data_IF_043571472665
#
_entry.id   IF_043571472665
#
_cell.length_a   1.000
_cell.length_b   1.000
_cell.length_c   1.000
_cell.angle_alpha   90.00
_cell.angle_beta   90.00
_cell.angle_gamma   90.00
#
_symmetry.space_group_name_H-M   'P 1'
#
loop_
_entity.id
_entity.type
_entity.pdbx_description
1 polymer ?
#
# COMPACT_ATOMS: atom_id res chain seq x y z
N UNK A 1 3.41 14.16 -17.49
CA UNK A 1 1.88 13.36 -17.27
C UNK A 1 1.27 13.51 -15.92
N UNK A 2 0.08 13.97 -15.62
CA UNK A 2 -0.16 14.66 -14.17
C UNK A 2 -1.04 12.65 -14.10
N UNK A 3 -0.33 12.20 -12.53
CA UNK A 3 -1.52 11.12 -12.69
C UNK A 3 -2.86 11.20 -12.31
N UNK A 4 -3.88 12.03 -12.83
CA UNK A 4 -5.01 11.99 -12.37
C UNK A 4 -5.10 13.13 -10.82
N UNK A 5 -4.34 13.30 -10.37
CA UNK A 5 -4.67 13.44 -9.25
C UNK A 5 -4.41 15.31 -8.76
N UNK A 6 -5.21 16.03 -8.60
CA UNK A 6 -5.92 17.20 -8.89
C UNK A 6 -5.26 18.23 -7.04
N UNK A 7 -5.53 17.24 -5.97
CA UNK A 7 -4.96 18.18 -4.61
C UNK A 7 -4.15 17.32 -3.92
N UNK A 8 -3.07 17.89 -3.62
CA UNK A 8 -1.92 17.65 -3.34
C UNK A 8 -1.74 18.10 -1.84
N UNK A 9 -1.33 17.81 -0.57
CA UNK A 9 -1.34 18.08 0.68
C UNK A 9 0.33 17.64 1.66
N UNK A 10 0.17 18.09 2.64
CA UNK A 10 1.26 17.81 3.38
C UNK A 10 0.95 16.23 4.28
N UNK A 11 2.02 15.43 4.36
CA UNK A 11 1.88 14.35 5.20
C UNK A 11 2.89 14.14 6.40
N UNK A 12 3.06 15.86 6.64
CA UNK A 12 3.97 15.49 8.10
C UNK A 12 3.78 16.75 8.83
N UNK A 13 3.12 17.43 8.05
CA UNK A 13 2.46 18.72 9.38
C UNK A 13 0.88 18.54 9.08
N UNK A 14 0.46 18.43 10.00
CA UNK A 14 -0.92 18.02 9.88
C UNK A 14 -1.88 19.58 10.18
N UNK A 15 -1.20 20.24 10.66
CA UNK A 15 -1.89 21.98 10.45
C UNK A 15 -2.02 22.51 9.27
N UNK A 16 -1.45 22.21 8.25
CA UNK A 16 -1.28 22.56 6.78
C UNK A 16 -1.90 21.35 6.01
N UNK A 17 -2.27 19.87 6.45
CA UNK A 17 -3.45 19.18 6.00
C UNK A 17 -4.89 19.22 6.50
N UNK A 18 -5.12 19.88 7.52
CA UNK A 18 -6.35 20.64 7.59
C UNK A 18 -6.64 21.32 7.25
N UNK A 19 -6.21 22.28 6.79
CA UNK A 19 -6.19 23.86 6.33
C UNK A 19 -6.31 23.14 4.84
N UNK A 20 -5.72 22.76 4.15
CA UNK A 20 -5.76 22.04 2.48
C UNK A 20 -7.06 21.32 2.28
N UNK A 21 -7.10 20.25 3.08
CA UNK A 21 -8.87 19.55 2.63
C UNK A 21 -9.62 20.83 3.34
N UNK A 22 -9.57 21.66 4.08
CA UNK A 22 -10.83 22.38 3.84
C UNK A 22 -11.23 23.27 2.24
N UNK A 23 -9.60 23.32 2.31
CA UNK A 23 -9.68 24.22 0.96
C UNK A 23 -10.08 23.66 -0.31
N UNK A 24 -9.60 22.12 -0.11
CA UNK A 24 -10.20 21.05 -1.24
C UNK A 24 -11.79 21.01 -1.35
N UNK A 25 -12.01 20.74 -0.18
CA UNK A 25 -13.82 20.66 -0.04
C UNK A 25 -14.43 22.12 -0.57
N UNK A 26 -14.17 23.08 -0.39
CA UNK A 26 -14.51 24.42 -1.10
C UNK A 26 -14.41 24.27 -2.55
N UNK A 27 -13.20 24.30 -2.62
CA UNK A 27 -13.34 24.15 -4.33
C UNK A 27 -13.83 22.89 -5.32
N UNK A 28 -14.41 22.01 -4.70
CA UNK A 28 -15.73 20.80 -5.21
C UNK A 28 -16.51 20.75 -4.36
N UNK A 29 -16.91 21.87 -3.28
CA UNK A 29 -18.13 21.95 -3.19
C UNK A 29 -18.78 20.80 -2.86
N UNK A 30 -18.07 20.06 -1.62
CA UNK A 30 -18.34 19.04 -1.28
C UNK A 30 -18.74 19.45 0.26
N UNK A 31 -19.19 18.71 1.23
CA UNK A 31 -19.44 18.80 2.40
C UNK A 31 -18.54 17.35 3.32
N UNK A 32 -17.60 16.74 2.59
CA UNK A 32 -16.78 15.43 2.86
C UNK A 32 -16.32 14.30 1.95
N UNK A 33 -15.55 13.46 2.08
CA UNK A 33 -14.92 12.55 1.49
C UNK A 33 -15.59 11.19 1.15
N UNK A 34 -16.15 10.08 0.55
CA UNK A 34 -16.56 9.29 1.41
C UNK A 34 -15.98 8.10 1.79
N UNK A 35 -14.46 7.77 1.40
CA UNK A 35 -13.28 7.12 1.52
C UNK A 35 -12.42 7.73 1.90
N UNK A 36 -11.60 7.61 3.01
CA UNK A 36 -10.58 7.44 3.25
C UNK A 36 -9.46 6.37 3.28
N UNK A 37 -8.41 5.95 2.36
CA UNK A 37 -7.61 5.22 2.90
C UNK A 37 -6.10 5.58 3.54
N UNK A 38 -5.93 5.08 4.93
CA UNK A 38 -5.18 6.14 5.72
C UNK A 38 -3.92 5.02 5.78
N UNK A 39 -2.53 5.09 5.86
CA UNK A 39 -1.66 4.69 6.41
C UNK A 39 -0.91 5.79 6.98
N UNK A 40 -1.16 6.75 7.51
CA UNK A 40 -0.72 7.89 8.75
C UNK A 40 -0.68 8.11 10.05
N UNK A 41 -0.25 8.31 11.36
CA UNK A 41 -0.07 8.20 12.58
C UNK A 41 -0.47 9.34 12.65
N UNK A 42 -0.67 9.02 14.49
CA UNK A 42 -0.87 10.69 15.14
C UNK A 42 -2.23 11.10 15.00
N UNK A 43 -1.77 12.44 14.95
CA UNK A 43 -2.98 13.66 14.57
C UNK A 43 -3.93 13.53 13.30
N UNK A 44 -2.85 13.05 12.38
CA UNK A 44 -3.80 12.32 10.58
C UNK A 44 -4.81 11.48 10.78
N UNK A 45 -4.81 10.94 12.13
CA UNK A 45 -6.53 9.39 12.18
C UNK A 45 -7.33 10.41 12.41
N UNK A 46 -7.13 11.11 13.89
CA UNK A 46 -8.63 11.73 13.98
C UNK A 46 -9.04 12.89 13.01
N UNK A 47 -8.13 13.47 12.32
CA UNK A 47 -8.49 14.83 11.36
C UNK A 47 -8.63 14.05 10.59
N UNK A 48 -8.12 12.60 9.63
CA UNK A 48 -8.72 13.09 8.49
C UNK A 48 -10.10 11.88 8.57
N UNK A 49 -10.39 11.35 9.36
CA UNK A 49 -11.97 11.25 9.81
C UNK A 49 -12.76 12.47 9.75
N UNK A 50 -12.60 13.72 10.74
CA UNK A 50 -13.58 14.82 10.42
C UNK A 50 -13.51 15.13 8.97
N UNK A 51 -13.14 14.92 7.95
CA UNK A 51 -13.11 14.91 6.20
C UNK A 51 -13.87 13.64 6.03
N UNK A 52 -14.53 12.48 6.60
CA UNK A 52 -15.50 11.61 5.94
C UNK A 52 -16.76 12.54 6.20
N UNK A 53 -17.80 11.93 5.16
CA UNK A 53 -19.06 12.09 4.84
C UNK A 53 -20.06 10.75 6.28
N UNK A 54 -21.04 11.24 6.70
CA UNK A 54 -21.78 10.32 7.85
C UNK A 54 -21.79 9.11 6.57
N UNK A 55 -21.63 8.11 7.71
CA UNK A 55 -21.70 6.65 6.96
C UNK A 55 -20.29 6.38 5.94
N UNK A 56 -19.65 7.32 5.79
CA UNK A 56 -18.56 7.01 5.22
C UNK A 56 -17.46 5.76 5.36
N UNK A 57 -16.37 5.60 5.04
CA UNK A 57 -15.49 4.34 5.39
C UNK A 57 -14.07 4.97 5.55
N UNK A 58 -13.47 4.52 6.80
CA UNK A 58 -11.77 5.21 7.25
C UNK A 58 -11.53 3.48 6.81
N UNK A 59 -10.43 3.51 6.11
CA UNK A 59 -9.82 1.97 5.92
C UNK A 59 -8.23 2.48 6.55
N UNK A 60 -8.21 1.80 7.51
CA UNK A 60 -6.30 1.64 7.81
C UNK A 60 -5.63 0.38 7.31
N UNK A 61 -4.74 0.86 6.28
CA UNK A 61 -3.88 -0.09 5.88
C UNK A 61 -2.42 0.01 7.01
N UNK A 62 -2.73 1.04 7.93
CA UNK A 62 -0.91 1.04 8.97
C UNK A 62 -1.45 -0.29 9.92
N UNK A 63 -0.34 -0.87 10.27
CA UNK A 63 -0.52 -2.06 11.85
C UNK A 63 -0.11 -0.97 13.04
N UNK A 64 0.21 0.04 13.12
CA UNK A 64 0.52 0.95 14.03
C UNK A 64 -1.00 2.04 14.41
N UNK A 65 -1.49 1.97 15.54
CA UNK A 65 -2.32 2.98 15.86
C UNK A 65 -4.02 2.62 15.64
N UNK A 66 -3.88 1.18 15.57
CA UNK A 66 -5.08 0.79 15.41
C UNK A 66 -6.13 1.10 16.04
N UNK A 67 -7.45 2.04 15.83
CA UNK A 67 -8.22 2.33 17.79
C UNK A 67 -9.14 0.74 17.36
N UNK A 68 -9.33 0.90 18.87
CA UNK A 68 -10.03 0.06 19.61
C UNK A 68 -11.86 0.72 19.22
N UNK A 69 -12.48 0.17 19.47
CA UNK A 69 -13.66 0.33 19.38
C UNK A 69 -14.34 1.70 20.08
N UNK A 70 -13.80 1.83 21.35
CA UNK A 70 -14.06 2.51 22.49
C UNK A 70 -13.46 4.26 22.15
N UNK A 71 -12.33 4.24 21.29
CA UNK A 71 -11.62 5.52 20.73
C UNK A 71 -12.21 5.82 19.86
N UNK A 72 -12.63 4.54 18.80
CA UNK A 72 -13.46 5.23 17.72
C UNK A 72 -14.65 5.73 18.01
N UNK A 73 -15.25 5.40 19.27
CA UNK A 73 -16.72 5.59 19.75
C UNK A 73 -16.25 7.32 20.16
N UNK A 74 -15.62 7.63 20.65
CA UNK A 74 -15.22 8.79 21.08
C UNK A 74 -14.76 9.75 19.91
N UNK A 75 -14.56 9.40 18.85
CA UNK A 75 -13.80 10.38 17.86
C UNK A 75 -15.35 10.62 17.16
N UNK A 76 -15.93 9.49 16.79
CA UNK A 76 -16.58 9.36 16.01
C UNK A 76 -17.90 8.45 15.88
N UNK A 77 -18.80 7.98 15.66
CA UNK A 77 -19.70 6.93 15.98
C UNK A 77 -20.48 6.87 14.51
N UNK A 78 -20.65 7.52 13.77
CA UNK A 78 -21.37 7.68 12.24
C UNK A 78 -20.67 7.29 11.29
N UNK A 79 -19.30 6.55 11.33
CA UNK A 79 -18.55 5.66 9.95
C UNK A 79 -18.53 4.36 10.25
N UNK A 80 -18.03 3.89 9.30
CA UNK A 80 -17.05 2.65 8.76
C UNK A 80 -15.87 2.97 9.62
N UNK A 81 -15.79 2.08 10.88
CA UNK A 81 -14.09 2.12 10.71
C UNK A 81 -13.42 0.41 10.37
N UNK A 82 -12.93 0.13 8.87
CA UNK A 82 -11.68 -1.21 8.45
C UNK A 82 -10.60 -0.84 8.82
N UNK A 83 -9.83 -2.13 9.47
CA UNK A 83 -8.82 -2.32 9.33
C UNK A 83 -8.64 -3.52 8.18
N UNK A 84 -7.10 -2.88 6.82
CA UNK A 84 -7.00 -4.24 6.43
C UNK A 84 -5.64 -5.09 6.53
N UNK A 85 -5.61 -6.45 6.77
CA UNK A 85 -4.86 -6.82 7.16
C UNK A 85 -4.33 -7.60 5.65
N UNK A 86 -3.90 -7.14 4.44
CA UNK A 86 -3.81 -7.78 3.26
C UNK A 86 -3.58 -9.41 3.58
N UNK A 87 -2.52 -9.77 4.03
CA UNK A 87 -2.11 -10.59 4.55
C UNK A 87 -2.78 -12.01 4.83
N UNK A 88 -3.87 -11.54 5.42
CA UNK A 88 -4.79 -12.62 6.43
C UNK A 88 -6.15 -12.21 5.34
N UNK A 89 -6.31 -11.84 4.31
CA UNK A 89 -7.34 -11.59 3.25
C UNK A 89 -6.53 -12.59 2.71
N UNK A 90 -5.33 -12.73 2.17
CA UNK A 90 -4.80 -13.61 1.37
C UNK A 90 -4.89 -15.18 1.30
N UNK A 91 -4.73 -15.17 2.73
CA UNK A 91 -4.75 -16.48 3.60
C UNK A 91 -6.17 -17.39 3.74
N UNK A 92 -7.23 -16.33 3.97
CA UNK A 92 -8.58 -16.58 4.28
C UNK A 92 -9.23 -16.93 2.88
N UNK A 93 -9.03 -16.19 1.94
CA UNK A 93 -9.82 -16.40 0.14
C UNK A 93 -8.39 -16.22 -0.81
N UNK A 94 -8.08 -17.63 -1.09
CA UNK A 94 -6.71 -17.75 -1.98
C UNK A 94 -7.52 -17.81 -3.30
N UNK A 95 -8.92 -18.23 -3.66
CA UNK A 95 -9.22 -17.98 -4.44
C UNK A 95 -10.13 -16.63 -5.22
N UNK A 96 -10.25 -15.96 -4.25
CA UNK A 96 -10.40 -14.43 -4.37
C UNK A 96 -8.81 -13.91 -4.84
N UNK A 97 -8.06 -13.92 -4.09
CA UNK A 97 -6.89 -13.67 -4.37
C UNK A 97 -6.22 -13.96 -5.94
N UNK A 98 -6.85 -15.28 -6.08
CA UNK A 98 -5.70 -15.56 -7.53
C UNK A 98 -6.74 -15.00 -8.31
N UNK A 99 -8.16 -15.17 -8.33
CA UNK A 99 -8.80 -13.72 -9.55
C UNK A 99 -8.55 -12.57 -9.46
N UNK A 100 -8.12 -11.55 -8.34
CA UNK A 100 -7.36 -10.59 -8.08
C UNK A 100 -6.35 -10.61 -9.34
N UNK A 101 -5.41 -11.56 -8.98
CA UNK A 101 -4.16 -11.62 -9.62
C UNK A 101 -4.72 -11.60 -11.20
N UNK A 102 -5.27 -12.17 -11.22
CA UNK A 102 -5.73 -12.48 -12.99
C UNK A 102 -6.48 -11.36 -13.51
N UNK A 103 -7.26 -10.58 -12.96
CA UNK A 103 -7.51 -9.38 -13.09
C UNK A 103 -6.59 -8.38 -13.57
N UNK A 104 -5.72 -8.06 -12.16
CA UNK A 104 -4.24 -7.39 -12.57
C UNK A 104 -3.74 -7.67 -13.74
N UNK A 105 -3.35 -9.05 -14.33
CA UNK A 105 -2.57 -9.34 -15.33
C UNK A 105 -3.21 -8.85 -16.75
N UNK A 106 -4.69 -8.94 -16.67
CA UNK A 106 -5.26 -8.38 -17.50
C UNK A 106 -5.20 -7.42 -17.88
N UNK A 107 -5.48 -6.39 -16.87
CA UNK A 107 -5.15 -5.02 -17.03
C UNK A 107 -3.74 -4.49 -17.20
N UNK A 108 -2.90 -5.16 -16.84
CA UNK A 108 -1.25 -4.84 -17.26
C UNK A 108 -0.97 -5.00 -18.77
N UNK A 109 -1.86 -6.45 -18.99
CA UNK A 109 -1.58 -6.51 -20.70
C UNK A 109 -2.38 -5.57 -22.07
N UNK A 110 -3.35 -5.09 -20.87
CA UNK A 110 -4.06 -4.04 -21.98
C UNK A 110 -3.32 -2.81 -21.39
N UNK A 111 -2.65 -2.44 -20.70
CA UNK A 111 -1.41 -1.54 -20.61
C UNK A 111 -2.66 -0.21 -19.73
N UNK A 112 -3.13 -0.66 -19.03
CA UNK A 112 -4.13 0.28 -18.04
C UNK A 112 -3.61 0.62 -16.59
N UNK A 113 -2.29 -0.37 -15.98
CA UNK A 113 -1.64 -0.73 -15.01
C UNK A 113 -0.05 -0.34 -15.80
N UNK A 114 -0.14 0.92 -15.18
CA UNK A 114 1.32 1.00 -15.40
C UNK A 114 2.81 1.10 -14.64
N UNK A 115 3.87 0.39 -14.69
CA UNK A 115 4.93 0.43 -13.50
C UNK A 115 4.97 1.75 -12.68
N UNK A 116 4.85 1.34 -11.38
CA UNK A 116 5.82 2.78 -10.89
C UNK A 116 6.98 2.87 -10.90
N UNK A 117 7.56 4.27 -10.97
CA UNK A 117 8.87 4.19 -10.89
C UNK A 117 9.56 3.35 -9.99
N UNK A 118 10.48 3.17 -10.54
CA UNK A 118 12.02 1.52 -9.55
C UNK A 118 12.97 2.21 -9.35
N UNK A 119 13.80 2.06 -8.26
CA UNK A 119 15.14 1.82 -8.16
C UNK A 119 15.79 0.79 -7.76
N UNK A 120 16.57 0.53 -8.61
CA UNK A 120 16.93 -0.97 -8.84
C UNK A 120 18.51 -0.99 -8.48
N UNK A 121 18.67 -1.94 -7.34
CA UNK A 121 20.58 -2.06 -6.58
C UNK A 121 20.96 -3.91 -7.21
N UNK A 122 21.88 -3.48 -7.54
CA UNK A 122 22.46 -4.22 -8.37
C UNK A 122 23.07 -5.97 -6.90
N UNK A 123 22.57 -6.94 -6.39
CA UNK A 123 23.25 -7.74 -5.76
C UNK A 123 24.58 -8.18 -6.03
N UNK A 124 24.74 -7.98 -7.43
CA UNK A 124 26.46 -8.44 -7.63
C UNK A 124 26.76 -7.49 -7.35
N UNK A 125 27.00 -5.97 -7.06
CA UNK A 125 27.81 -5.51 -6.45
C UNK A 125 27.83 -5.04 -5.48
N UNK A 126 29.37 -4.70 -4.50
CA UNK A 126 29.59 -5.57 -3.44
C UNK A 126 28.95 -4.54 -1.98
N UNK A 127 28.62 -3.74 -2.50
CA UNK A 127 28.02 -2.50 -2.05
C UNK A 127 25.95 -2.45 -2.14
N UNK A 128 25.58 -3.26 -3.02
CA UNK A 128 24.16 -2.82 -3.61
C UNK A 128 23.26 -3.82 -2.91
N UNK A 129 23.52 -4.60 -1.96
CA UNK A 129 22.36 -4.80 -0.79
C UNK A 129 22.43 -3.80 -0.03
N UNK A 130 23.65 -3.47 0.49
CA UNK A 130 23.70 -2.15 1.72
C UNK A 130 23.09 -1.08 1.65
N UNK A 131 23.30 -0.55 -0.11
CA UNK A 131 23.10 0.78 -0.42
C UNK A 131 21.44 0.97 -0.58
N UNK A 132 20.83 -0.56 -1.25
CA UNK A 132 19.69 -0.49 -1.12
C UNK A 132 18.85 -0.10 -0.01
N UNK A 133 19.53 -1.02 0.77
CA UNK A 133 18.91 -0.73 2.80
C UNK A 133 19.15 0.57 3.50
N UNK A 134 19.89 1.46 2.98
CA UNK A 134 20.33 2.63 3.57
C UNK A 134 19.61 3.42 2.47
N UNK A 135 19.20 3.37 1.32
CA UNK A 135 18.35 4.35 0.37
C UNK A 135 16.95 4.16 1.02
N UNK A 136 16.21 2.96 1.51
CA UNK A 136 15.15 2.65 1.96
C UNK A 136 14.83 3.24 3.48
N UNK A 137 15.92 3.56 4.32
CA UNK A 137 15.98 4.37 5.81
C UNK A 137 15.93 5.49 5.45
N UNK A 138 16.51 6.05 4.33
CA UNK A 138 16.05 8.08 3.94
C UNK A 138 14.50 8.32 3.57
N UNK A 139 14.05 7.28 3.45
CA UNK A 139 12.57 7.76 3.69
C UNK A 139 11.61 8.46 2.46
N UNK A 140 12.90 8.59 1.19
CA UNK A 140 12.42 9.78 0.54
C UNK A 140 12.48 9.05 -0.99
N UNK A 141 12.73 7.75 -1.06
CA UNK A 141 12.02 7.29 -2.08
C UNK A 141 10.97 7.25 -2.91
N UNK A 142 10.63 7.51 -4.04
CA UNK A 142 9.41 7.47 -4.61
C UNK A 142 9.40 5.97 -5.72
N UNK A 143 7.98 5.57 -5.51
CA UNK A 143 7.72 4.22 -6.11
C UNK A 143 8.64 2.97 -5.59
N UNK A 144 9.19 2.01 -6.12
CA UNK A 144 9.71 1.00 -5.10
C UNK A 144 11.21 0.88 -5.83
N UNK A 145 11.64 0.16 -4.22
CA UNK A 145 12.96 -0.04 -4.36
C UNK A 145 13.22 -1.90 -4.18
N UNK A 146 14.05 -2.21 -5.49
CA UNK A 146 14.23 -3.35 -6.03
C UNK A 146 15.83 -3.88 -5.66
N UNK A 147 16.36 -4.65 -5.31
CA UNK A 147 17.34 -5.34 -5.41
C UNK A 147 17.45 -6.53 -6.59
N UNK A 148 17.86 -6.53 -7.38
CA UNK A 148 18.30 -7.48 -8.36
C UNK A 148 19.05 -8.31 -8.35
N UNK A 149 18.89 -9.64 -8.74
CA UNK A 149 19.96 -10.92 -9.28
C UNK A 149 19.80 -11.19 -10.56
N UNK A 150 20.55 -10.64 -11.40
CA UNK A 150 20.71 -11.02 -12.71
C UNK A 150 20.85 -12.55 -13.36
N UNK A 151 21.11 -13.47 -12.13
CA UNK A 151 21.32 -14.63 -12.20
C UNK A 151 19.85 -14.81 -11.74
N UNK A 152 18.42 -14.99 -13.12
CA UNK A 152 17.63 -15.92 -12.64
C UNK A 152 18.22 -17.54 -13.07
N UNK A 153 18.95 -17.73 -12.40
CA UNK A 153 18.71 -19.46 -12.33
C UNK A 153 18.21 -19.64 -10.92
N UNK A 154 16.94 -19.36 -10.81
CA UNK A 154 16.14 -19.74 -9.59
C UNK A 154 16.34 -21.54 -9.55
N UNK A 155 16.59 -22.09 -10.23
CA UNK A 155 17.03 -23.79 -10.37
C UNK A 155 18.54 -23.74 -10.24
N UNK A 156 19.19 -23.38 -9.15
CA UNK A 156 20.62 -24.47 -8.44
C UNK A 156 19.55 -25.82 -8.13
N UNK A 157 19.69 -26.51 -9.49
CA UNK A 157 19.20 -28.19 -9.33
C UNK A 157 20.61 -28.48 -8.83
N UNK A 158 20.84 -29.33 -7.67
CA UNK A 158 22.08 -29.76 -7.72
C UNK A 158 22.34 -30.65 -8.77
N UNK A 159 23.39 -30.64 -9.23
CA UNK A 159 24.15 -31.55 -10.60
C UNK A 159 23.72 -33.55 -10.05
N UNK A 160 23.08 -33.33 -8.92
CA UNK A 160 22.87 -34.60 -8.74
C UNK A 160 21.22 -35.69 -8.92
N UNK A 161 21.49 -36.58 -9.69
CA UNK A 161 20.27 -37.31 -10.20
C UNK A 161 19.45 -37.52 -9.26
N UNK A 162 18.11 -37.42 -9.01
CA UNK A 162 16.97 -37.48 -7.94
C UNK A 162 16.58 -38.78 -8.68
N UNK A 163 16.66 -40.01 -7.94
CA UNK A 163 15.41 -41.21 -8.41
C UNK A 163 14.75 -40.86 -7.23
N UNK A 164 12.89 -40.46 -7.45
CA UNK A 164 11.58 -40.90 -7.07
C UNK A 164 11.40 -42.40 -7.69
N UNK A 165 11.52 -43.53 -6.84
CA UNK A 165 10.73 -44.50 -7.33
C UNK A 165 9.43 -44.60 -6.12
N UNK A 166 8.46 -44.75 -7.19
CA UNK A 166 6.99 -44.96 -6.54
C UNK A 166 6.02 -43.33 -6.62
N UNK A 167 6.52 -42.61 -6.97
CA UNK A 167 5.69 -41.24 -6.92
C UNK A 167 4.67 -41.04 -7.85
N UNK A 168 3.91 -41.92 -8.22
CA UNK A 168 2.77 -42.38 -8.27
C UNK A 168 1.25 -43.29 -7.74
N UNK A 169 1.98 -43.49 -6.19
CA UNK A 169 1.37 -44.24 -5.03
C UNK A 169 0.04 -43.13 -5.02
#
# INVERSE_FOLDING_TARGET
KSIGIKFVSSSRDYTKFSQDMKYFMSELNIDGVDIVINSLVGEFIPLSMKFLKRNGTFIELGKREILSENQLKEIRTDINYQTVEFDKLVENDIVWFQNLLQEIMIDINKGKIQPIPTKVFSIQDKSGIIDGFRYIQHASHIGKVILSNPSTSICSYSKDAYIITGGMG
#
